data_IF_066797996900
#
_entry.id   IF_066797996900
#
_cell.length_a   1.000
_cell.length_b   1.000
_cell.length_c   1.000
_cell.angle_alpha   90.00
_cell.angle_beta   90.00
_cell.angle_gamma   90.00
#
_symmetry.space_group_name_H-M   'P 1'
#
loop_
_entity.id
_entity.type
_entity.pdbx_description
1 polymer ?
#
# COMPACT_ATOMS: atom_id res chain seq x y z
N UNK A 1 -15.20 10.18 0.50
CA UNK A 1 -14.27 9.93 1.84
C UNK A 1 -12.80 9.67 2.00
N UNK A 2 -12.63 9.94 3.35
CA UNK A 2 -11.32 10.39 3.57
C UNK A 2 -10.78 9.02 4.10
N UNK A 3 -9.81 8.85 3.34
CA UNK A 3 -9.24 7.84 3.57
C UNK A 3 -7.78 8.00 4.57
N UNK A 4 -8.35 8.58 5.62
CA UNK A 4 -7.30 8.88 7.24
C UNK A 4 -6.60 7.41 6.81
N UNK A 5 -5.49 7.56 6.44
CA UNK A 5 -4.07 6.03 6.77
C UNK A 5 -4.48 6.02 8.43
N UNK A 6 -5.09 5.30 8.50
CA UNK A 6 -4.64 4.81 9.88
C UNK A 6 -3.40 4.11 10.35
N UNK A 7 -2.84 5.03 10.78
CA UNK A 7 -1.19 4.86 10.77
C UNK A 7 -0.81 4.07 12.21
N UNK A 8 -1.97 3.97 13.04
CA UNK A 8 -1.95 3.16 14.19
C UNK A 8 -1.61 1.58 14.01
N UNK A 9 -0.67 0.44 14.34
CA UNK A 9 -1.10 -0.89 14.02
C UNK A 9 -2.68 -0.86 14.91
N UNK A 10 -3.07 -1.63 13.88
CA UNK A 10 -4.70 -1.58 14.47
C UNK A 10 -4.72 -3.27 14.56
N UNK A 11 -5.50 -3.50 15.79
CA UNK A 11 -5.81 -4.76 16.54
C UNK A 11 -4.84 -6.29 16.17
N UNK A 12 -4.54 -5.87 17.56
CA UNK A 12 -4.14 -7.66 17.08
C UNK A 12 -5.03 -8.99 16.98
N UNK A 13 -5.07 -9.07 15.59
CA UNK A 13 -5.93 -10.43 15.41
C UNK A 13 -5.01 -11.76 15.96
N UNK A 14 -5.92 -12.44 16.21
CA UNK A 14 -5.71 -13.47 17.38
C UNK A 14 -5.20 -15.07 16.27
N UNK A 15 -3.72 -15.10 15.91
CA UNK A 15 -3.03 -16.36 14.95
C UNK A 15 -2.83 -16.59 16.03
N UNK A 16 -3.13 -18.55 16.28
CA UNK A 16 -3.12 -19.72 16.78
C UNK A 16 -1.77 -20.51 16.10
N UNK A 17 -1.06 -20.91 17.17
CA UNK A 17 0.57 -21.80 16.79
C UNK A 17 0.20 -22.73 15.52
N UNK A 18 -1.13 -23.03 15.22
CA UNK A 18 -1.77 -24.56 14.48
C UNK A 18 -1.90 -23.71 13.01
N UNK A 19 -2.08 -22.80 13.40
CA UNK A 19 -2.52 -21.72 12.08
C UNK A 19 -1.50 -21.34 10.93
N UNK A 20 -0.38 -21.21 11.65
CA UNK A 20 0.47 -20.35 10.82
C UNK A 20 1.86 -21.88 10.44
N UNK A 21 2.51 -21.82 9.77
CA UNK A 21 3.73 -22.53 9.83
C UNK A 21 4.87 -22.01 8.62
N UNK A 22 6.40 -22.27 8.47
CA UNK A 22 7.34 -22.00 7.98
C UNK A 22 7.65 -22.57 7.00
N UNK A 23 8.03 -21.85 5.80
CA UNK A 23 8.30 -22.32 4.63
C UNK A 23 9.85 -21.58 4.24
N UNK A 24 10.24 -22.54 3.24
CA UNK A 24 11.32 -22.19 2.65
C UNK A 24 11.78 -21.04 1.68
N UNK A 25 12.86 -19.82 1.47
CA UNK A 25 12.85 -18.78 0.83
C UNK A 25 13.14 -19.34 -0.83
N UNK A 26 12.46 -18.96 -2.04
CA UNK A 26 12.56 -19.32 -2.99
C UNK A 26 14.14 -18.33 -3.38
N UNK A 27 15.67 -18.93 -4.25
CA UNK A 27 16.75 -18.76 -3.90
C UNK A 27 16.91 -19.34 -4.97
N UNK A 28 17.76 -18.62 -5.83
CA UNK A 28 18.06 -18.72 -7.32
C UNK A 28 19.24 -17.71 -8.06
N UNK A 29 19.64 -17.99 -9.09
CA UNK A 29 20.60 -17.09 -9.50
C UNK A 29 21.80 -17.10 -9.05
N UNK A 30 22.63 -16.31 -9.08
CA UNK A 30 24.07 -15.89 -8.94
C UNK A 30 24.29 -14.54 -8.94
N UNK A 31 24.25 -13.63 -7.81
CA UNK A 31 25.10 -12.42 -8.43
C UNK A 31 26.46 -12.32 -8.62
N UNK A 32 27.25 -11.08 -8.99
CA UNK A 32 28.91 -10.99 -9.15
C UNK A 32 29.43 -11.28 -8.33
N UNK A 33 29.69 -11.73 -7.04
CA UNK A 33 30.20 -12.38 -6.32
C UNK A 33 29.67 -14.14 -5.61
N UNK A 34 28.62 -14.59 -6.52
CA UNK A 34 28.44 -16.08 -6.62
C UNK A 34 27.30 -16.58 -5.46
N UNK A 35 26.49 -15.68 -4.85
CA UNK A 35 25.81 -15.83 -3.69
C UNK A 35 24.23 -15.94 -4.40
N UNK A 36 23.73 -16.79 -3.75
CA UNK A 36 22.02 -16.71 -4.57
C UNK A 36 20.67 -15.88 -4.24
N UNK A 37 20.83 -15.40 -4.64
CA UNK A 37 19.53 -14.21 -4.62
C UNK A 37 18.50 -14.92 -4.49
N UNK A 38 17.50 -14.16 -3.32
CA UNK A 38 16.30 -14.34 -2.74
C UNK A 38 15.31 -13.53 -2.84
N UNK A 39 14.18 -14.63 -3.97
CA UNK A 39 13.53 -13.54 -4.73
C UNK A 39 11.93 -13.37 -4.00
N UNK A 40 11.77 -14.20 -2.71
CA UNK A 40 10.81 -14.00 -1.72
C UNK A 40 11.17 -13.16 -0.30
N UNK A 41 12.36 -12.63 -0.71
CA UNK A 41 13.10 -11.99 0.86
C UNK A 41 11.66 -10.99 1.24
N UNK A 42 11.31 -11.21 2.58
CA UNK A 42 10.14 -10.62 3.51
C UNK A 42 8.87 -10.99 3.18
N UNK A 43 8.73 -11.88 2.30
CA UNK A 43 7.21 -12.19 1.55
C UNK A 43 6.72 -13.60 1.93
N UNK A 44 5.72 -13.51 2.49
CA UNK A 44 4.92 -14.79 2.90
C UNK A 44 3.38 -14.75 2.15
N UNK A 45 2.46 -15.59 2.56
CA UNK A 45 1.35 -16.19 1.76
C UNK A 45 0.19 -15.92 2.44
N UNK A 46 -0.82 -15.63 2.87
CA UNK A 46 -2.20 -15.26 3.56
C UNK A 46 -3.06 -15.90 3.17
N UNK A 47 -4.12 -17.09 4.14
CA UNK A 47 -4.99 -17.33 2.87
C UNK A 47 -6.13 -16.71 2.96
N UNK A 48 -8.08 -16.79 1.90
CA UNK A 48 -8.56 -16.18 1.30
C UNK A 48 -9.44 -15.80 2.64
N UNK A 49 -9.37 -16.78 3.38
CA UNK A 49 -10.56 -16.89 4.38
C UNK A 49 -9.63 -16.21 5.75
N UNK A 50 -8.55 -16.00 6.21
CA UNK A 50 -7.93 -15.37 6.82
C UNK A 50 -8.31 -14.07 6.67
N UNK A 51 -7.85 -13.66 5.16
CA UNK A 51 -7.64 -12.17 4.63
C UNK A 51 -9.35 -11.36 4.82
N UNK A 52 -10.34 -12.39 4.78
CA UNK A 52 -11.49 -11.95 5.39
C UNK A 52 -11.79 -11.55 6.63
N UNK A 53 -11.18 -12.20 7.54
CA UNK A 53 -11.72 -12.34 8.79
C UNK A 53 -10.35 -10.92 9.35
N UNK A 54 -9.47 -10.48 8.72
CA UNK A 54 -8.61 -9.18 8.62
C UNK A 54 -9.77 -8.67 8.34
N UNK A 55 -10.26 -8.13 6.93
CA UNK A 55 -10.74 -7.33 6.34
C UNK A 55 -12.17 -7.13 7.54
N UNK A 56 -12.92 -8.28 8.12
CA UNK A 56 -14.17 -7.36 8.95
C UNK A 56 -13.48 -6.98 10.70
N UNK A 57 -12.32 -7.53 10.87
CA UNK A 57 -12.24 -6.94 12.27
C UNK A 57 -11.25 -5.31 11.86
N UNK A 58 -10.91 -5.33 10.77
CA UNK A 58 -10.62 -3.71 10.31
C UNK A 58 -11.75 -3.03 10.13
N UNK A 59 -12.73 -3.49 9.95
CA UNK A 59 -14.02 -2.77 9.22
C UNK A 59 -13.75 -2.14 7.90
N UNK A 60 -12.93 -2.86 7.09
CA UNK A 60 -12.92 -2.09 5.90
C UNK A 60 -13.71 -2.44 4.60
N UNK A 61 -15.00 -2.75 5.04
CA UNK A 61 -16.26 -3.14 4.26
C UNK A 61 -16.18 -4.24 3.37
N UNK A 62 -16.11 -4.16 2.04
CA UNK A 62 -15.97 -4.65 0.69
C UNK A 62 -14.84 -4.87 0.44
N UNK A 63 -13.85 -4.17 0.73
CA UNK A 63 -12.63 -4.35 0.53
C UNK A 63 -11.68 -4.88 0.68
N UNK A 64 -11.44 -6.15 -0.21
CA UNK A 64 -10.42 -7.54 0.39
C UNK A 64 -8.77 -6.80 -0.29
N UNK A 65 -7.96 -6.59 0.68
CA UNK A 65 -6.74 -6.15 0.36
C UNK A 65 -5.75 -7.38 -0.37
N UNK A 66 -4.99 -7.39 -1.66
CA UNK A 66 -4.55 -8.34 -1.76
C UNK A 66 -2.83 -8.54 -0.81
N UNK A 67 -2.77 -7.70 -0.44
CA UNK A 67 -1.26 -7.47 0.59
C UNK A 67 -1.40 -6.80 1.67
N UNK A 68 -0.63 -7.71 3.01
CA UNK A 68 -0.58 -6.87 4.44
C UNK A 68 1.08 -7.06 4.73
N UNK A 69 0.86 -5.68 5.39
CA UNK A 69 2.52 -5.40 6.12
C UNK A 69 2.17 -5.94 7.13
N UNK A 70 2.98 -6.52 8.11
CA UNK A 70 2.81 -7.31 9.15
C UNK A 70 3.84 -7.62 10.26
N UNK A 71 3.70 -7.40 11.59
CA UNK A 71 4.79 -7.59 12.68
C UNK A 71 3.91 -9.02 13.67
N UNK A 72 4.77 -9.96 13.88
CA UNK A 72 3.74 -11.28 14.98
C UNK A 72 5.75 -12.04 15.04
N UNK A 73 5.69 -11.99 16.45
CA UNK A 73 6.32 -12.87 16.92
C UNK A 73 7.60 -12.58 16.43
N UNK A 74 8.62 -11.49 16.11
CA UNK A 74 9.66 -11.80 15.28
C UNK A 74 10.13 -11.78 13.55
N UNK A 75 8.66 -11.94 13.16
CA UNK A 75 8.32 -12.02 12.18
C UNK A 75 8.25 -10.77 11.62
N UNK A 76 8.36 -10.11 10.26
CA UNK A 76 8.64 -8.96 9.88
C UNK A 76 8.36 -9.07 8.29
N UNK A 77 7.35 -8.22 7.40
CA UNK A 77 7.66 -8.51 6.04
C UNK A 77 5.91 -7.74 5.62
N UNK A 78 5.51 -8.70 4.31
CA UNK A 78 4.70 -8.70 3.59
C UNK A 78 3.92 -10.03 3.66
N UNK A 79 2.49 -10.19 3.77
CA UNK A 79 2.00 -11.24 3.11
C UNK A 79 0.91 -10.74 2.17
N UNK A 80 1.24 -12.03 1.29
CA UNK A 80 0.03 -11.99 -0.17
C UNK A 80 -0.70 -13.11 0.17
N UNK A 81 -2.14 -12.66 -0.57
CA UNK A 81 -3.56 -13.42 -0.43
C UNK A 81 -3.50 -14.18 -1.79
N UNK A 82 -3.17 -15.79 -1.58
CA UNK A 82 -2.92 -16.76 -2.28
C UNK A 82 -4.39 -17.89 -2.64
N UNK A 83 -5.41 -17.54 -3.80
CA UNK A 83 -5.83 -18.31 -4.20
C UNK A 83 -5.89 -19.86 -4.45
N UNK A 84 -4.80 -20.07 -4.50
CA UNK A 84 -4.53 -21.55 -4.38
C UNK A 84 -4.71 -22.28 -3.23
N UNK A 85 -4.45 -21.56 -2.11
CA UNK A 85 -5.46 -22.35 -0.52
C UNK A 85 -6.82 -22.89 -0.93
N UNK A 86 -7.54 -21.66 -1.41
CA UNK A 86 -8.90 -21.98 -2.01
C UNK A 86 -8.98 -23.41 -2.46
N UNK A 87 -8.54 -23.44 -3.61
CA UNK A 87 -8.19 -24.48 -4.53
C UNK A 87 -7.88 -25.65 -4.07
N UNK A 88 -6.96 -26.12 -3.26
CA UNK A 88 -6.18 -27.28 -2.97
C UNK A 88 -6.96 -27.46 -1.68
N UNK A 89 -8.04 -26.68 -0.87
CA UNK A 89 -8.78 -27.00 0.17
C UNK A 89 -10.01 -27.42 -0.51
N UNK A 90 -10.89 -27.16 -1.32
CA UNK A 90 -11.77 -27.64 -2.43
C UNK A 90 -11.66 -29.40 -2.67
N UNK A 91 -10.09 -29.23 -3.58
CA UNK A 91 -9.51 -30.62 -3.65
C UNK A 91 -9.29 -31.75 -2.49
N UNK A 92 -9.10 -31.37 -1.46
CA UNK A 92 -8.96 -32.14 -0.40
C UNK A 92 -10.20 -32.54 0.26
N UNK A 93 -11.30 -31.64 0.43
CA UNK A 93 -12.14 -32.07 0.88
C UNK A 93 -12.60 -32.88 -0.36
N UNK A 94 -12.52 -33.26 -1.27
CA UNK A 94 -13.38 -33.90 -2.30
C UNK A 94 -12.68 -35.11 -2.87
N UNK A 95 -11.60 -35.27 -2.38
CA UNK A 95 -10.80 -36.48 -2.06
C UNK A 95 -10.81 -37.52 -0.90
N UNK A 96 -11.15 -36.96 0.13
CA UNK A 96 -11.63 -37.80 2.10
C UNK A 96 -10.31 -37.72 2.29
N UNK A 97 -9.13 -36.62 1.86
CA UNK A 97 -7.71 -36.91 2.51
C UNK A 97 -7.75 -36.55 4.22
N UNK A 98 -7.65 -36.97 5.33
CA UNK A 98 -8.06 -36.57 6.49
C UNK A 98 -7.42 -35.13 6.88
N UNK A 99 -8.61 -34.06 7.36
CA UNK A 99 -8.51 -33.11 7.81
C UNK A 99 -7.76 -33.37 9.28
N UNK A 100 -6.72 -34.25 9.14
CA UNK A 100 -6.21 -34.36 10.72
C UNK A 100 -5.06 -32.96 11.07
N UNK A 101 -4.54 -33.46 11.69
CA UNK A 101 -3.24 -32.42 12.72
C UNK A 101 -2.23 -33.04 11.96
N UNK A 102 -0.95 -32.23 11.48
CA UNK A 102 0.54 -33.09 11.18
C UNK A 102 1.42 -33.71 12.33
N UNK A 103 2.06 -34.23 12.69
CA UNK A 103 2.72 -34.98 13.21
C UNK A 103 3.39 -33.87 14.41
N UNK A 104 3.36 -32.80 13.98
CA UNK A 104 3.89 -31.68 15.22
C UNK A 104 2.33 -30.82 15.27
N UNK A 105 1.56 -31.59 15.17
CA UNK A 105 -0.03 -30.52 15.65
C UNK A 105 -0.53 -29.51 14.88
N UNK A 106 0.36 -29.26 13.65
CA UNK A 106 0.05 -27.95 13.10
C UNK A 106 -1.33 -28.17 11.70
N UNK A 107 -2.17 -27.48 11.66
CA UNK A 107 -3.02 -27.69 10.42
C UNK A 107 -1.73 -28.08 9.39
N UNK A 108 -2.97 -28.67 8.34
CA UNK A 108 -1.92 -29.43 6.83
C UNK A 108 -2.07 -27.80 6.09
N UNK A 109 -0.71 -27.88 5.33
CA UNK A 109 -0.20 -26.57 4.51
C UNK A 109 -1.66 -26.02 3.70
N UNK A 110 -2.62 -26.66 3.36
CA UNK A 110 -3.80 -26.24 2.89
C UNK A 110 -5.04 -26.03 3.18
N UNK A 111 -4.98 -26.12 5.01
CA UNK A 111 -5.75 -25.32 6.09
C UNK A 111 -5.22 -23.84 6.97
N UNK A 112 -3.86 -23.65 6.60
CA UNK A 112 -3.14 -22.95 7.14
C UNK A 112 -3.42 -21.72 7.07
N UNK A 113 -3.67 -20.13 8.09
CA UNK A 113 -4.24 -19.35 7.69
C UNK A 113 -3.25 -18.37 7.35
N UNK A 114 -1.60 -18.54 7.59
CA UNK A 114 -0.44 -17.69 7.48
C UNK A 114 0.47 -18.60 7.32
N UNK A 115 1.18 -18.28 6.01
CA UNK A 115 2.96 -19.32 5.82
C UNK A 115 3.88 -18.31 5.74
N UNK A 116 4.79 -17.99 6.69
CA UNK A 116 6.15 -17.77 6.95
C UNK A 116 7.08 -17.91 5.96
N UNK A 117 8.14 -16.77 5.84
CA UNK A 117 9.40 -17.73 5.08
C UNK A 117 10.70 -17.00 6.35
N UNK A 118 11.45 -18.01 5.91
CA UNK A 118 12.41 -18.18 7.02
C UNK A 118 13.52 -16.09 7.16
N UNK A 119 13.45 -15.58 5.73
CA UNK A 119 13.69 -14.26 5.67
C UNK A 119 12.90 -12.99 6.30
N UNK A 120 11.62 -13.98 6.20
CA UNK A 120 10.57 -12.96 7.80
C UNK A 120 11.13 -12.82 9.08
N UNK A 121 12.04 -14.09 9.54
CA UNK A 121 12.08 -13.96 10.90
C UNK A 121 13.40 -13.56 10.77
N UNK A 122 13.54 -12.32 11.94
CA UNK A 122 14.46 -11.23 12.25
C UNK A 122 14.86 -11.87 13.34
N UNK A 123 14.31 -12.02 14.32
CA UNK A 123 14.87 -12.24 15.92
C UNK A 123 13.21 -13.76 16.80
N UNK A 124 13.47 -14.05 17.52
CA UNK A 124 13.19 -14.94 18.41
C UNK A 124 12.14 -14.03 18.99
N UNK A 125 10.98 -13.82 18.98
CA UNK A 125 9.73 -13.42 19.67
C UNK A 125 9.06 -13.44 20.67
N UNK A 126 8.36 -13.30 21.61
CA UNK A 126 7.74 -13.83 22.48
C UNK A 126 6.21 -14.66 22.28
N UNK A 127 6.00 -15.37 22.97
CA UNK A 127 4.99 -16.20 22.73
C UNK A 127 3.02 -15.72 22.49
N UNK A 128 3.26 -14.22 22.05
CA UNK A 128 2.11 -13.06 21.60
C UNK A 128 1.54 -13.78 20.57
N UNK A 129 0.19 -14.07 21.02
CA UNK A 129 -0.59 -14.43 19.74
C UNK A 129 -1.44 -13.61 18.81
N UNK A 130 -0.85 -11.97 18.99
CA UNK A 130 -1.66 -11.08 18.50
C UNK A 130 -0.56 -11.01 17.17
N UNK A 131 -1.35 -10.93 15.27
CA UNK A 131 -0.59 -10.31 14.78
C UNK A 131 -0.88 -8.99 14.77
N UNK A 132 -0.37 -8.11 14.13
CA UNK A 132 -0.15 -7.07 13.74
C UNK A 132 -0.13 -6.47 12.33
N UNK A 133 -0.93 -6.02 12.07
CA UNK A 133 -1.40 -5.61 10.56
C UNK A 133 -0.82 -3.66 10.75
N UNK A 134 0.39 -3.45 9.82
CA UNK A 134 0.63 -2.16 9.86
C UNK A 134 0.41 -1.37 9.07
N UNK A 135 0.24 -2.19 7.72
CA UNK A 135 -0.70 -1.26 6.50
C UNK A 135 -1.35 -2.26 5.72
N UNK A 136 -2.10 -1.83 5.35
CA UNK A 136 -3.06 -2.69 3.79
C UNK A 136 -2.69 -1.89 2.41
N UNK A 137 -2.55 -2.94 1.58
CA UNK A 137 -2.59 -2.53 0.10
C UNK A 137 -3.55 -1.35 -0.24
N UNK A 138 -3.27 0.05 -0.53
CA UNK A 138 -4.42 0.47 -1.61
C UNK A 138 -3.41 1.62 -2.38
N UNK A 139 -3.82 1.87 -3.22
CA UNK A 139 -3.53 2.79 -4.54
C UNK A 139 -3.52 4.12 -3.56
N UNK A 140 -1.94 4.77 -3.49
CA UNK A 140 -1.43 6.02 -2.87
C UNK A 140 -0.93 7.08 -4.80
N UNK A 141 -1.12 8.43 -4.55
CA UNK A 141 -0.94 8.99 -5.29
C UNK A 141 0.19 9.28 -5.23
N UNK A 142 0.95 9.29 -6.26
CA UNK A 142 2.61 8.99 -6.20
C UNK A 142 2.84 10.79 -7.16
N UNK A 143 4.18 11.60 -6.64
CA UNK A 143 4.49 12.48 -7.31
C UNK A 143 6.23 12.27 -7.78
N UNK A 144 6.71 12.40 -8.92
CA UNK A 144 8.19 12.25 -9.13
C UNK A 144 9.23 12.91 -8.28
N UNK A 145 9.93 12.44 -7.26
CA UNK A 145 10.44 13.46 -6.73
C UNK A 145 11.91 13.86 -7.52
N UNK A 146 12.75 15.02 -6.80
CA UNK A 146 13.79 15.28 -7.72
C UNK A 146 15.06 14.37 -8.22
N UNK A 147 14.99 13.22 -7.91
CA UNK A 147 15.96 12.53 -7.35
C UNK A 147 15.58 11.33 -8.60
N UNK A 148 14.40 10.84 -8.55
CA UNK A 148 13.76 10.01 -10.05
C UNK A 148 14.18 10.64 -11.06
N UNK A 149 14.02 12.28 -11.06
CA UNK A 149 13.94 13.10 -12.41
C UNK A 149 15.51 13.54 -12.35
N UNK A 150 16.71 12.98 -11.80
CA UNK A 150 17.93 13.08 -12.05
C UNK A 150 18.49 11.73 -12.89
N UNK A 151 17.63 10.85 -12.40
CA UNK A 151 18.11 9.60 -13.10
C UNK A 151 17.20 9.66 -14.42
N UNK A 152 16.42 9.75 -14.38
CA UNK A 152 15.35 9.84 -15.78
C UNK A 152 16.24 10.74 -16.88
N UNK A 153 16.86 11.97 -16.37
CA UNK A 153 17.42 12.89 -17.27
C UNK A 153 18.55 12.33 -18.00
N UNK A 154 19.42 11.44 -16.80
CA UNK A 154 20.74 10.69 -17.01
C UNK A 154 20.71 9.59 -17.86
N UNK A 155 19.84 8.76 -17.67
CA UNK A 155 19.48 7.37 -18.25
C UNK A 155 18.87 7.54 -19.51
N UNK A 156 17.84 9.03 -19.42
CA UNK A 156 17.79 9.34 -20.90
C UNK A 156 18.31 9.85 -22.01
N UNK A 157 19.43 10.79 -21.20
CA UNK A 157 20.84 10.92 -22.47
C UNK A 157 21.65 10.01 -23.07
N UNK A 158 22.05 9.05 -22.30
CA UNK A 158 23.03 7.88 -22.22
C UNK A 158 21.70 6.60 -23.32
N UNK A 159 20.67 7.08 -23.42
CA UNK A 159 19.65 6.13 -24.52
C UNK A 159 19.83 6.89 -25.90
N UNK A 160 19.59 8.00 -26.06
CA UNK A 160 19.62 8.75 -26.87
C UNK A 160 19.41 10.17 -27.46
N UNK A 161 19.26 11.13 -27.79
CA UNK A 161 18.92 12.82 -27.86
C UNK A 161 17.31 12.86 -28.18
N UNK A 162 17.02 11.59 -28.72
CA UNK A 162 15.05 12.07 -29.22
C UNK A 162 14.60 11.36 -27.76
N UNK A 163 15.13 10.22 -27.25
CA UNK A 163 14.48 9.73 -26.00
C UNK A 163 15.03 10.78 -24.88
N UNK A 164 16.07 11.51 -24.84
CA UNK A 164 15.97 12.83 -23.95
C UNK A 164 15.21 13.70 -23.89
N UNK A 165 15.14 14.37 -25.27
CA UNK A 165 13.81 15.07 -25.81
C UNK A 165 12.75 14.91 -25.31
N UNK A 166 12.00 13.98 -25.47
CA UNK A 166 10.58 13.65 -25.46
C UNK A 166 10.43 13.73 -23.67
N UNK A 167 11.52 13.01 -22.42
CA UNK A 167 11.47 13.25 -21.57
C UNK A 167 11.46 14.37 -21.06
N UNK A 168 12.30 15.01 -21.37
CA UNK A 168 12.78 16.52 -21.10
C UNK A 168 11.34 17.23 -21.66
N UNK A 169 10.48 16.91 -22.54
CA UNK A 169 9.20 17.46 -23.07
C UNK A 169 8.52 17.23 -22.13
N UNK A 170 8.38 16.28 -21.75
CA UNK A 170 6.79 15.12 -20.85
C UNK A 170 6.99 15.96 -19.62
N UNK A 171 8.08 15.95 -19.30
CA UNK A 171 8.73 16.40 -17.76
C UNK A 171 8.00 17.95 -17.15
N UNK A 172 8.04 18.79 -18.08
CA UNK A 172 7.80 20.02 -18.56
C UNK A 172 6.20 20.13 -19.02
N UNK A 173 6.07 19.63 -19.43
CA UNK A 173 4.41 19.27 -19.87
C UNK A 173 3.50 18.90 -18.10
N UNK A 174 4.26 18.24 -17.51
CA UNK A 174 3.40 17.46 -16.13
C UNK A 174 3.91 18.52 -15.28
N UNK A 175 4.78 19.38 -15.15
CA UNK A 175 5.07 20.47 -14.62
C UNK A 175 4.13 21.88 -14.72
N UNK A 176 3.88 22.02 -16.38
CA UNK A 176 2.78 22.74 -16.65
C UNK A 176 1.07 22.37 -16.19
N UNK A 177 1.00 21.26 -16.36
CA UNK A 177 -0.10 20.40 -15.35
C UNK A 177 -0.59 20.87 -14.30
N UNK A 178 1.34 20.67 -13.86
CA UNK A 178 0.88 20.84 -11.99
C UNK A 178 0.52 22.30 -12.15
N UNK A 179 1.18 23.80 -12.46
CA UNK A 179 1.20 24.75 -12.37
C UNK A 179 -0.57 25.02 -12.35
N UNK A 180 -0.71 24.77 -13.63
CA UNK A 180 -2.02 25.16 -14.14
C UNK A 180 -3.06 24.34 -13.10
N UNK A 181 -3.21 23.68 -12.35
CA UNK A 181 -3.84 22.99 -11.56
C UNK A 181 -3.44 23.49 -10.07
N UNK A 182 -2.58 24.29 -9.96
CA UNK A 182 -2.51 25.01 -8.52
C UNK A 182 -2.71 26.43 -8.88
N UNK A 183 -3.22 26.66 -9.90
CA UNK A 183 -3.32 28.50 -10.00
C UNK A 183 -4.46 28.84 -10.25
N UNK A 184 -5.62 27.41 -10.93
CA UNK A 184 -7.02 26.77 -11.10
C UNK A 184 -8.06 27.71 -10.16
N UNK A 185 -7.47 27.18 -8.65
CA UNK A 185 -8.95 27.99 -7.78
C UNK A 185 -8.67 29.44 -7.42
N UNK A 186 -8.11 30.20 -8.22
CA UNK A 186 -7.68 31.56 -8.14
C UNK A 186 -8.64 32.00 -9.27
N UNK A 187 -9.18 31.48 -10.42
CA UNK A 187 -10.28 31.84 -11.62
C UNK A 187 -11.15 30.97 -11.79
N UNK A 188 -11.39 29.69 -11.12
CA UNK A 188 -12.60 28.72 -11.52
C UNK A 188 -13.26 28.49 -10.28
N UNK A 189 -14.36 29.05 -9.88
CA UNK A 189 -14.85 28.94 -8.48
C UNK A 189 -15.37 27.31 -8.33
N UNK A 190 -15.41 26.61 -9.66
CA UNK A 190 -15.52 24.76 -9.08
C UNK A 190 -14.35 24.50 -8.13
N UNK A 191 -12.79 25.03 -8.81
CA UNK A 191 -11.74 24.32 -7.94
C UNK A 191 -11.57 25.10 -7.05
N UNK A 192 -12.23 26.81 -6.75
CA UNK A 192 -11.57 27.26 -5.61
C UNK A 192 -12.75 26.37 -4.93
N UNK A 193 -13.92 25.62 -4.95
CA UNK A 193 -14.63 25.86 -3.87
C UNK A 193 -14.06 24.20 -3.52
N UNK A 194 -13.27 23.33 -4.03
CA UNK A 194 -12.78 21.55 -3.93
C UNK A 194 -11.63 22.24 -3.24
N UNK A 195 -11.22 23.08 -3.55
CA UNK A 195 -9.11 23.22 -2.88
C UNK A 195 -9.87 23.61 -1.17
N UNK A 196 -10.93 24.88 -1.01
CA UNK A 196 -11.38 24.92 0.17
C UNK A 196 -12.30 24.18 1.05
N UNK A 197 -12.77 23.25 0.25
CA UNK A 197 -13.14 21.99 1.32
C UNK A 197 -12.22 21.11 1.37
N UNK A 198 -11.11 20.55 0.54
CA UNK A 198 -9.20 20.50 1.31
C UNK A 198 -8.71 20.90 2.88
N UNK A 199 -9.39 21.66 3.03
CA UNK A 199 -8.83 22.76 4.29
C UNK A 199 -9.31 21.57 5.16
N UNK A 200 -9.45 22.48 6.35
CA UNK A 200 -9.56 21.99 7.95
C UNK A 200 -11.02 22.24 7.82
N UNK A 201 -12.13 21.29 8.27
CA UNK A 201 -13.66 21.00 8.31
C UNK A 201 -14.22 22.63 9.30
N UNK A 202 -13.63 23.55 9.60
CA UNK A 202 -14.24 24.45 11.01
C UNK A 202 -15.16 25.35 9.88
N UNK A 203 -15.04 25.56 8.50
CA UNK A 203 -15.63 26.18 7.71
C UNK A 203 -16.20 25.62 7.02
N UNK A 204 -17.69 25.38 6.99
CA UNK A 204 -18.34 24.72 5.38
C UNK A 204 -19.03 24.94 4.11
N UNK A 205 -17.56 25.63 3.34
CA UNK A 205 -17.39 26.18 2.05
C UNK A 205 -17.88 25.89 0.71
N UNK A 206 -18.82 24.58 0.91
CA UNK A 206 -19.88 24.40 0.54
C UNK A 206 -20.95 24.67 0.49
N UNK A 207 -21.63 25.40 1.84
CA UNK A 207 -22.56 26.21 1.68
C UNK A 207 -22.72 27.61 1.63
N UNK A 208 -21.66 27.90 1.06
CA UNK A 208 -21.74 29.74 0.54
C UNK A 208 -22.13 29.33 -0.41
N UNK A 209 -23.06 29.72 -0.58
CA UNK A 209 -23.46 30.25 -1.92
C UNK A 209 -23.40 31.67 -2.36
N UNK A 210 -23.75 32.63 -1.59
CA UNK A 210 -24.25 33.61 -1.41
C UNK A 210 -23.61 35.13 -2.33
N UNK A 211 -22.17 34.38 -2.86
CA UNK A 211 -21.08 35.17 -2.96
C UNK A 211 -19.61 34.57 -4.03
N UNK A 212 -19.13 34.67 -4.88
CA UNK A 212 -17.80 34.64 -5.65
C UNK A 212 -16.64 34.30 -4.93
N UNK A 213 -16.13 33.11 -4.27
CA UNK A 213 -15.40 32.28 -3.57
C UNK A 213 -14.01 33.36 -4.36
N UNK A 214 -13.95 33.70 -5.52
CA UNK A 214 -12.65 34.24 -5.71
C UNK A 214 -12.65 35.41 -5.90
N UNK A 215 -13.74 36.16 -5.43
CA UNK A 215 -13.73 37.30 -5.41
C UNK A 215 -13.85 38.23 -3.96
N UNK A 216 -14.38 37.39 -2.69
CA UNK A 216 -13.96 38.19 -1.79
C UNK A 216 -12.12 37.82 -1.03
N UNK A 217 -11.88 38.88 -0.53
CA UNK A 217 -10.82 39.04 -0.14
C UNK A 217 -10.14 38.03 1.33
N UNK A 218 -10.91 37.51 1.48
CA UNK A 218 -10.40 36.62 2.68
C UNK A 218 -9.72 34.94 2.15
N UNK A 219 -11.32 34.43 1.33
CA UNK A 219 -10.82 33.19 0.59
C UNK A 219 -10.19 33.63 -0.62
N UNK A 220 -9.54 34.42 -1.43
CA UNK A 220 -8.85 34.86 -2.12
C UNK A 220 -7.61 34.64 -1.62
N UNK A 221 -7.10 35.24 -0.59
CA UNK A 221 -6.08 35.11 0.42
C UNK A 221 -5.38 33.64 0.77
N UNK A 222 -6.54 33.04 0.99
CA UNK A 222 -6.72 31.65 1.10
C UNK A 222 -6.27 30.74 0.35
N UNK A 223 -6.77 31.13 -0.99
CA UNK A 223 -6.53 30.40 -2.25
C UNK A 223 -5.11 30.90 -2.49
N UNK A 224 -4.73 31.68 -2.83
CA UNK A 224 -3.47 32.30 -2.92
C UNK A 224 -2.06 31.09 -2.09
N UNK A 225 -2.74 31.71 -0.76
CA UNK A 225 -1.46 30.56 0.20
C UNK A 225 -1.42 29.75 -0.02
N UNK A 226 -2.65 28.74 -0.82
CA UNK A 226 -2.80 27.31 -1.09
C UNK A 226 -1.49 27.04 -2.49
N UNK A 227 -1.89 27.91 -3.55
CA UNK A 227 -0.79 27.50 -4.48
C UNK A 227 0.20 28.12 -4.30
N UNK A 228 0.69 28.88 -3.41
CA UNK A 228 2.12 29.25 -3.30
C UNK A 228 2.50 28.24 -2.40
N UNK A 229 1.93 27.50 -1.36
CA UNK A 229 2.78 26.46 -1.12
C UNK A 229 2.26 24.93 -1.78
N UNK A 230 1.70 24.57 -2.63
CA UNK A 230 1.45 23.69 -3.67
C UNK A 230 3.19 23.87 -5.09
N UNK A 231 3.23 25.03 -4.81
CA UNK A 231 4.21 25.59 -6.17
C UNK A 231 5.81 25.26 -5.47
N UNK A 232 6.12 25.23 -4.06
CA UNK A 232 7.18 25.57 -2.81
C UNK A 232 7.62 23.99 -3.09
#
# INVERSE_FOLDING_TARGET
MSFDLITTAQLGIVLEREAYSETFDFVGGEDSNGKAYTFSDGCGIISPDYCRKVVDDLKLGNCLPCCFQIRFRGYKGIVTMNKLFDIVKEWAEKNDKNTGHREDGSLPWYQQSLVFRESQKKFYGPKSKHLEIVKISAPISVSMNKPLINILDQVSEMHGPEAHKRMCNRIHDLLEEHVDSAISPLYDETSASLTLNEFPKYIPYHRLKDFYLTEEPFLRSLLRSSALVSLR
#
